data_IF_257906532463
#
_entry.id   IF_257906532463
#
_cell.length_a   1.000
_cell.length_b   1.000
_cell.length_c   1.000
_cell.angle_alpha   90.00
_cell.angle_beta   90.00
_cell.angle_gamma   90.00
#
_symmetry.space_group_name_H-M   'P 1'
#
loop_
_entity.id
_entity.type
_entity.pdbx_description
1 polymer ?
#
# COMPACT_ATOMS: atom_id res chain seq x y z
N UNK A 1 -8.96 23.38 -28.89
CA UNK A 1 -8.67 22.46 -28.39
C UNK A 1 -10.08 21.36 -27.29
N UNK A 2 -10.92 20.68 -27.87
CA UNK A 2 -12.24 20.65 -26.96
C UNK A 2 -11.61 19.47 -26.17
N UNK A 3 -12.01 20.24 -24.65
CA UNK A 3 -12.00 19.79 -23.64
C UNK A 3 -13.06 18.31 -23.92
N UNK A 4 -12.31 17.22 -23.20
CA UNK A 4 -13.39 16.12 -23.43
C UNK A 4 -14.71 16.15 -22.40
N UNK A 5 -16.01 16.79 -22.29
CA UNK A 5 -16.78 16.43 -21.41
C UNK A 5 -17.10 15.21 -21.15
N UNK A 6 -16.88 13.91 -19.95
CA UNK A 6 -17.04 13.62 -19.46
C UNK A 6 -18.90 13.27 -19.39
N UNK A 7 -19.10 12.54 -20.38
CA UNK A 7 -20.92 12.92 -20.16
C UNK A 7 -21.23 11.48 -19.61
N UNK A 8 -21.67 11.47 -18.35
CA UNK A 8 -21.97 10.39 -18.16
C UNK A 8 -21.79 9.83 -16.57
N UNK A 9 -22.89 9.82 -16.01
CA UNK A 9 -22.62 9.52 -14.57
C UNK A 9 -21.98 7.97 -14.78
N UNK A 10 -21.44 7.74 -14.11
CA UNK A 10 -20.63 5.88 -13.87
C UNK A 10 -21.76 5.11 -13.43
N UNK A 11 -22.32 4.45 -14.92
CA UNK A 11 -23.41 3.32 -14.32
C UNK A 11 -23.08 2.57 -12.73
N UNK A 12 -23.46 2.24 -12.09
CA UNK A 12 -23.17 2.06 -10.83
C UNK A 12 -23.31 0.32 -10.65
N UNK A 13 -23.45 -0.22 -12.08
CA UNK A 13 -23.68 -1.39 -12.55
C UNK A 13 -22.09 -1.95 -13.04
N UNK A 14 -22.36 -1.17 -13.97
CA UNK A 14 -20.57 -1.27 -14.76
C UNK A 14 -19.52 -1.09 -13.69
N UNK A 15 -19.55 -0.05 -12.74
CA UNK A 15 -18.76 0.04 -11.92
C UNK A 15 -18.31 -0.98 -10.58
N UNK A 16 -19.48 -1.68 -10.36
CA UNK A 16 -19.53 -3.19 -9.61
C UNK A 16 -19.12 -4.07 -10.70
N UNK A 17 -19.58 -4.39 -11.44
CA UNK A 17 -18.89 -5.66 -12.96
C UNK A 17 -17.27 -5.29 -13.08
N UNK A 18 -16.76 -3.80 -12.77
CA UNK A 18 -15.67 -3.82 -13.26
C UNK A 18 -14.27 -3.76 -12.13
N UNK A 19 -14.92 -3.45 -10.51
CA UNK A 19 -13.95 -3.36 -9.64
C UNK A 19 -14.26 -5.35 -9.41
N UNK A 20 -15.26 -6.19 -9.81
CA UNK A 20 -15.38 -7.03 -9.78
C UNK A 20 -14.05 -8.27 -10.49
N UNK A 21 -13.99 -7.86 -11.69
CA UNK A 21 -13.20 -8.00 -12.64
C UNK A 21 -11.61 -7.95 -12.31
N UNK A 22 -11.74 -6.90 -11.75
CA UNK A 22 -10.25 -6.23 -11.66
C UNK A 22 -9.67 -7.58 -10.02
N UNK A 23 -10.62 -7.31 -9.39
CA UNK A 23 -10.37 -8.40 -8.16
C UNK A 23 -9.87 -9.76 -8.05
N UNK A 24 -11.15 -10.04 -9.03
CA UNK A 24 -10.47 -11.82 -9.64
C UNK A 24 -9.34 -11.89 -10.65
N UNK A 25 -8.93 -10.43 -11.26
CA UNK A 25 -8.16 -10.70 -11.83
C UNK A 25 -6.07 -10.30 -10.92
N UNK A 26 -6.70 -9.95 -9.88
CA UNK A 26 -5.77 -9.59 -9.30
C UNK A 26 -5.02 -10.91 -8.07
N UNK A 27 -6.67 -11.41 -7.84
CA UNK A 27 -6.59 -12.53 -7.03
C UNK A 27 -5.71 -13.70 -7.75
N UNK A 28 -6.00 -13.94 -8.96
CA UNK A 28 -5.45 -15.00 -10.47
C UNK A 28 -3.98 -14.88 -10.37
N UNK A 29 -3.34 -13.54 -10.44
CA UNK A 29 -1.87 -13.31 -10.62
C UNK A 29 -1.59 -13.10 -9.65
N UNK A 30 -2.00 -13.11 -7.91
CA UNK A 30 -1.07 -13.63 -6.81
C UNK A 30 -0.11 -14.48 -7.28
N UNK A 31 1.47 -14.28 -6.71
CA UNK A 31 2.63 -15.28 -6.76
C UNK A 31 3.07 -14.82 -5.74
N UNK A 32 2.79 -16.03 -4.46
CA UNK A 32 3.67 -15.75 -2.98
C UNK A 32 5.27 -16.56 -3.41
N UNK A 33 5.54 -17.17 -4.07
CA UNK A 33 6.82 -17.50 -4.58
C UNK A 33 8.46 -16.75 -4.40
N UNK A 34 7.45 -15.52 -4.69
CA UNK A 34 8.34 -14.43 -5.29
C UNK A 34 8.80 -13.40 -3.91
N UNK A 35 9.64 -12.71 -3.76
CA UNK A 35 9.76 -12.08 -2.33
C UNK A 35 10.47 -10.45 -2.72
N UNK A 36 10.22 -10.43 -3.98
CA UNK A 36 10.61 -8.92 -5.23
C UNK A 36 8.86 -8.22 -5.31
N UNK A 37 8.07 -8.97 -5.12
CA UNK A 37 6.37 -7.91 -5.31
C UNK A 37 5.89 -9.40 -5.47
N UNK A 38 4.30 -9.14 -4.97
CA UNK A 38 3.49 -10.20 -5.25
C UNK A 38 2.73 -9.80 -6.14
N UNK A 39 2.54 -8.79 -6.85
CA UNK A 39 1.77 -9.05 -8.38
C UNK A 39 2.12 -8.06 -9.24
N UNK A 40 2.18 -8.80 -10.54
CA UNK A 40 2.63 -7.74 -11.78
C UNK A 40 2.27 -6.54 -11.21
N UNK A 41 3.85 -5.62 -11.38
CA UNK A 41 3.39 -3.90 -11.33
C UNK A 41 4.99 -3.07 -12.07
N UNK A 42 4.73 -2.01 -11.83
CA UNK A 42 5.63 -0.94 -12.64
C UNK A 42 6.90 -1.83 -12.35
N UNK A 43 8.03 -1.03 -13.53
CA UNK A 43 9.38 -1.43 -12.85
C UNK A 43 9.85 -0.42 -11.73
N UNK A 44 9.68 0.43 -11.50
CA UNK A 44 9.89 1.43 -10.10
C UNK A 44 9.81 0.67 -8.77
N UNK A 45 9.14 -0.38 -8.75
CA UNK A 45 9.03 -1.10 -7.39
C UNK A 45 10.60 -1.54 -7.18
N UNK A 46 11.21 -1.81 -8.24
CA UNK A 46 12.63 -2.57 -8.06
C UNK A 46 13.65 -0.97 -7.77
N UNK A 47 13.24 -0.27 -7.60
CA UNK A 47 13.77 0.95 -7.43
C UNK A 47 13.59 1.37 -5.81
N UNK A 48 12.69 1.19 -5.06
CA UNK A 48 11.51 1.35 -4.08
C UNK A 48 11.69 0.39 -3.05
N UNK A 49 10.65 -0.05 -2.77
CA UNK A 49 10.42 -1.33 -1.61
C UNK A 49 9.44 -2.13 -2.28
N UNK A 50 9.06 -3.58 -2.04
CA UNK A 50 7.99 -4.39 -2.64
C UNK A 50 6.83 -4.00 -1.75
N UNK A 51 6.66 -3.61 -0.48
CA UNK A 51 5.53 -3.32 0.54
C UNK A 51 4.73 -2.39 0.36
N UNK A 52 5.43 -0.85 -0.27
CA UNK A 52 4.87 0.26 -0.42
C UNK A 52 3.53 0.49 -1.03
N UNK A 53 2.64 1.56 -0.82
CA UNK A 53 1.40 1.76 -1.29
C UNK A 53 1.02 2.19 -2.55
N UNK A 54 2.25 2.96 -3.29
CA UNK A 54 2.65 3.33 -4.36
C UNK A 54 2.27 2.42 -5.30
N UNK A 55 3.29 1.62 -5.59
CA UNK A 55 3.50 0.40 -6.33
C UNK A 55 4.06 -0.60 -5.90
N UNK A 56 4.02 -0.95 -4.72
CA UNK A 56 4.05 -1.95 -3.93
C UNK A 56 2.63 -3.25 -3.13
N UNK A 57 2.28 -4.03 -2.64
CA UNK A 57 2.04 -4.93 -1.98
C UNK A 57 0.60 -4.00 -1.42
N UNK A 58 1.45 -3.19 -0.64
CA UNK A 58 -0.05 -2.63 0.02
C UNK A 58 -1.07 -1.62 -0.18
N UNK A 59 -0.76 -0.88 -1.22
CA UNK A 59 -1.70 -0.85 -2.15
C UNK A 59 -2.74 -1.64 -2.95
N UNK A 60 -2.61 -2.79 -3.28
CA UNK A 60 -2.97 -3.29 -4.02
C UNK A 60 -4.10 -4.16 -2.95
N UNK A 61 -3.48 -4.54 -1.83
CA UNK A 61 -4.15 -5.31 -0.43
C UNK A 61 -5.03 -4.74 0.27
N UNK A 62 -5.09 -3.14 0.18
CA UNK A 62 -6.16 -2.14 0.72
C UNK A 62 -6.97 -2.15 -0.05
N UNK A 63 -7.19 -2.18 -1.54
CA UNK A 63 -7.80 -2.87 -2.46
C UNK A 63 -9.04 -3.71 -2.37
N UNK A 64 -8.17 -4.97 -2.33
CA UNK A 64 -8.96 -6.29 -2.49
C UNK A 64 -9.64 -6.11 -0.75
N UNK A 65 -9.27 -5.54 0.57
CA UNK A 65 -9.55 -5.15 1.91
C UNK A 65 -10.96 -4.68 1.53
N UNK A 66 -10.97 -3.96 1.00
CA UNK A 66 -12.20 -3.07 0.11
C UNK A 66 -13.66 -3.34 -0.27
N UNK A 67 -12.63 -4.37 -0.90
CA UNK A 67 -13.78 -5.33 -1.95
C UNK A 67 -14.43 -6.32 -1.42
N UNK A 68 -13.40 -6.81 -0.90
CA UNK A 68 -13.71 -8.46 -0.31
C UNK A 68 -14.18 -8.31 1.31
N UNK A 69 -13.78 -7.23 1.70
CA UNK A 69 -14.18 -7.15 3.26
C UNK A 69 -12.73 -8.23 4.06
N UNK A 70 -12.09 -9.13 3.44
CA UNK A 70 -11.02 -9.50 4.27
C UNK A 70 -10.19 -9.64 3.22
N UNK A 71 -8.72 -9.95 3.53
CA UNK A 71 -7.52 -10.57 2.63
C UNK A 71 -7.33 -12.08 2.75
N UNK A 72 -7.33 -12.60 1.95
CA UNK A 72 -7.11 -13.94 1.83
C UNK A 72 -5.53 -14.61 2.68
N UNK A 73 -5.24 -15.29 3.77
CA UNK A 73 -4.23 -15.48 4.37
C UNK A 73 -2.95 -15.48 3.80
N UNK A 74 -2.86 -16.20 2.23
CA UNK A 74 -1.59 -16.29 1.72
C UNK A 74 -1.34 -14.63 1.43
N UNK A 75 -2.04 -14.05 0.88
CA UNK A 75 -1.66 -12.76 0.91
C UNK A 75 -0.98 -11.60 2.31
N UNK A 76 -1.52 -11.94 3.18
CA UNK A 76 -1.57 -11.34 4.68
C UNK A 76 -0.11 -11.68 5.13
N UNK A 77 0.04 -13.00 4.88
CA UNK A 77 1.39 -13.85 5.10
C UNK A 77 2.29 -13.14 4.38
N UNK A 78 2.32 -13.35 3.34
CA UNK A 78 2.93 -12.65 1.93
C UNK A 78 4.01 -11.71 2.87
N UNK A 79 3.07 -10.59 3.05
CA UNK A 79 3.08 -9.35 3.22
C UNK A 79 3.87 -9.11 4.82
N UNK A 80 3.68 -9.78 5.84
CA UNK A 80 3.89 -10.04 6.95
C UNK A 80 5.16 -10.36 7.26
N UNK A 81 5.71 -11.44 6.27
CA UNK A 81 7.02 -12.44 5.62
C UNK A 81 8.39 -11.35 5.35
N UNK A 82 7.23 -10.08 4.92
CA UNK A 82 8.56 -9.32 3.95
C UNK A 82 9.41 -8.47 4.98
N UNK A 83 10.83 -8.18 4.93
CA UNK A 83 11.74 -7.36 5.74
C UNK A 83 11.73 -6.03 5.31
N UNK A 84 11.45 -5.40 6.85
CA UNK A 84 10.80 -3.96 6.77
C UNK A 84 12.20 -3.53 7.53
N UNK A 85 12.89 -2.11 6.93
CA UNK A 85 14.29 -1.52 6.91
C UNK A 85 14.54 -0.29 7.25
N UNK A 86 14.94 0.68 7.95
CA UNK A 86 15.28 1.88 7.73
C UNK A 86 16.20 2.76 6.67
N UNK A 87 16.54 1.51 5.94
CA UNK A 87 17.49 2.27 4.96
C UNK A 87 16.79 2.35 3.49
N UNK A 88 16.13 1.20 3.38
CA UNK A 88 15.26 0.75 2.14
C UNK A 88 13.66 1.93 2.05
N UNK A 89 13.58 1.99 3.32
CA UNK A 89 12.13 2.14 3.31
C UNK A 89 12.07 3.90 3.99
N UNK A 90 11.93 4.83 2.96
CA UNK A 90 11.42 6.22 3.35
C UNK A 90 10.19 6.24 4.77
N UNK A 91 10.46 7.27 5.15
CA UNK A 91 9.60 7.76 6.37
C UNK A 91 8.18 7.78 5.82
N UNK A 92 7.61 8.08 4.61
CA UNK A 92 6.60 8.41 3.79
C UNK A 92 5.40 7.57 3.95
N UNK A 93 4.22 8.22 3.84
CA UNK A 93 2.83 7.14 2.95
C UNK A 93 3.04 6.54 2.40
N UNK A 94 3.55 7.03 0.65
CA UNK A 94 3.32 5.91 -0.53
C UNK A 94 4.38 5.81 -0.28
N UNK A 95 5.53 5.70 -0.12
CA UNK A 95 6.42 5.32 -0.44
C UNK A 95 7.09 4.59 0.35
N UNK A 96 6.75 4.66 1.85
CA UNK A 96 7.38 4.32 2.90
C UNK A 96 6.84 4.03 4.03
N UNK A 97 7.28 3.51 5.19
CA UNK A 97 7.19 2.87 6.56
C UNK A 97 5.64 3.20 6.98
N UNK A 98 5.14 4.23 6.60
CA UNK A 98 4.12 5.36 7.52
C UNK A 98 3.37 4.55 6.18
N UNK A 99 3.25 4.31 5.13
CA UNK A 99 1.88 3.60 4.81
C UNK A 99 1.92 2.23 4.83
N UNK A 100 3.18 1.83 5.40
CA UNK A 100 2.83 -0.19 5.72
C UNK A 100 2.42 0.14 6.60
N UNK A 101 2.94 0.77 8.21
CA UNK A 101 2.40 0.53 9.01
C UNK A 101 0.47 1.12 9.19
N UNK A 102 0.42 2.19 8.01
CA UNK A 102 -1.44 2.71 7.82
C UNK A 102 -2.44 1.16 6.96
N UNK A 103 -1.64 0.37 6.55
CA UNK A 103 -1.96 -0.83 5.89
C UNK A 103 -2.04 -1.88 7.11
N UNK A 104 -1.58 -2.08 7.39
CA UNK A 104 -1.64 -3.17 8.82
C UNK A 104 -2.81 -2.55 10.12
N UNK A 105 -2.93 -1.46 10.10
CA UNK A 105 -4.06 -0.81 11.01
C UNK A 105 -5.27 -0.97 10.06
N UNK A 106 -5.51 -1.05 8.97
CA UNK A 106 -6.72 -1.32 7.87
C UNK A 106 -6.97 -2.39 8.01
N UNK A 107 -5.73 -3.38 7.85
CA UNK A 107 -6.41 -4.91 8.09
C UNK A 107 -6.42 -5.40 9.34
N UNK A 108 -6.59 -4.65 10.26
CA UNK A 108 -6.56 -4.96 11.90
C UNK A 108 -5.86 -5.38 12.36
N UNK A 109 -4.35 -5.31 11.78
CA UNK A 109 -3.36 -5.54 12.75
C UNK A 109 -2.68 -4.84 13.41
N UNK A 110 -3.77 -4.11 14.00
CA UNK A 110 -3.05 -2.87 15.05
C UNK A 110 -1.53 -2.77 15.93
N UNK A 111 -1.07 -4.20 16.42
CA UNK A 111 0.02 -4.22 17.04
C UNK A 111 1.01 -4.55 16.11
N UNK A 112 1.16 -4.83 14.91
CA UNK A 112 2.28 -4.82 14.06
C UNK A 112 2.32 -3.13 13.02
N UNK A 113 0.91 -2.73 13.44
CA UNK A 113 1.60 -1.15 12.52
C UNK A 113 2.18 -0.49 13.73
N UNK A 114 1.74 -0.99 14.72
CA UNK A 114 2.76 0.01 15.67
C UNK A 114 4.32 -0.17 16.28
N UNK A 115 4.44 -1.80 15.84
CA UNK A 115 5.57 -2.15 15.71
C UNK A 115 6.37 -1.29 14.48
N UNK A 116 5.94 -1.37 13.14
CA UNK A 116 6.90 -0.95 12.29
C UNK A 116 7.09 0.32 12.52
N UNK A 117 5.79 1.42 12.61
CA UNK A 117 5.91 2.75 12.84
C UNK A 117 6.37 2.84 13.86
N UNK A 118 7.26 2.51 14.87
CA UNK A 118 8.10 2.87 16.21
C UNK A 118 9.63 2.77 15.74
N UNK A 119 9.60 2.27 14.17
CA UNK A 119 10.88 2.38 13.47
C UNK A 119 10.79 3.45 12.99
N UNK A 120 10.32 4.60 12.28
CA UNK A 120 10.24 5.79 12.01
C UNK A 120 11.43 6.35 12.64
N UNK A 121 11.12 6.72 13.80
CA UNK A 121 12.02 8.20 14.47
C UNK A 121 13.71 7.84 14.39
N UNK A 122 13.75 6.52 14.03
CA UNK A 122 15.35 5.79 13.65
C UNK A 122 15.84 6.12 12.20
N UNK A 123 14.89 6.59 11.51
CA UNK A 123 15.70 6.42 10.15
C UNK A 123 16.34 7.50 10.02
N UNK A 124 17.62 7.36 9.65
CA UNK A 124 18.58 8.10 9.13
C UNK A 124 17.64 9.05 7.64
N UNK A 125 16.52 8.72 7.03
CA UNK A 125 15.56 9.88 6.20
C UNK A 125 14.72 10.45 7.15
N UNK A 126 14.67 10.65 8.29
CA UNK A 126 13.70 10.88 9.31
C UNK A 126 13.81 12.67 8.85
N UNK A 127 12.50 13.47 8.56
CA UNK A 127 12.69 14.62 8.38
C UNK A 127 13.34 14.80 7.17
N UNK A 128 14.54 14.56 6.09
CA UNK A 128 14.97 14.66 5.20
C UNK A 128 14.38 14.84 3.89
N UNK A 129 13.06 14.21 4.05
CA UNK A 129 11.88 15.66 3.11
C UNK A 129 10.75 15.78 3.58
N UNK A 130 9.68 16.18 3.43
CA UNK A 130 8.52 17.13 4.19
C UNK A 130 7.46 16.98 3.39
N UNK A 131 7.37 16.10 2.17
CA UNK A 131 6.25 15.35 1.29
C UNK A 131 5.75 14.71 1.71
N UNK A 132 4.52 14.03 1.65
CA UNK A 132 3.29 13.09 2.02
C UNK A 132 3.43 12.22 1.32
N UNK A 133 4.27 11.54 0.44
CA UNK A 133 4.51 10.77 -0.39
C UNK A 133 5.90 10.14 -0.05
N UNK A 134 7.19 10.72 -0.04
CA UNK A 134 8.63 9.99 0.74
C UNK A 134 8.82 10.92 2.51
N UNK A 135 7.98 11.71 2.50
CA UNK A 135 8.42 12.47 4.26
C UNK A 135 7.71 12.71 5.07
N UNK A 136 7.95 13.82 5.86
CA UNK A 136 7.49 13.54 7.00
C UNK A 136 5.93 13.90 7.00
N UNK A 137 5.54 14.89 6.28
CA UNK A 137 4.19 14.42 5.85
C UNK A 137 3.28 13.99 6.51
N UNK A 138 3.51 12.70 5.27
CA UNK A 138 3.12 11.02 5.31
C UNK A 138 3.10 10.63 6.58
N UNK A 139 4.25 10.34 7.66
CA UNK A 139 4.72 10.15 8.79
C UNK A 139 3.67 10.94 9.71
N UNK A 140 3.45 11.87 9.86
CA UNK A 140 2.58 12.97 10.64
C UNK A 140 0.94 12.35 9.97
N UNK A 141 0.95 11.99 8.98
CA UNK A 141 -0.69 11.80 8.45
C UNK A 141 -0.97 10.55 9.04
N UNK A 142 0.16 9.48 9.11
CA UNK A 142 -0.02 7.85 9.72
C UNK A 142 -0.07 7.67 11.07
N UNK A 143 0.60 9.18 11.83
CA UNK A 143 0.22 8.92 13.23
C UNK A 143 -1.27 9.42 13.47
N UNK A 144 -1.67 10.59 12.97
CA UNK A 144 -3.18 10.83 13.49
C UNK A 144 -3.85 9.54 13.08
N UNK A 145 -3.65 8.89 12.07
CA UNK A 145 -4.56 8.25 11.92
C UNK A 145 -4.49 6.62 12.53
N UNK A 146 -3.59 6.24 13.44
CA UNK A 146 -2.82 4.70 14.48
C UNK A 146 -3.45 5.52 15.79
N UNK A 147 -3.77 7.15 16.09
CA UNK A 147 -3.67 7.32 17.07
C UNK A 147 -5.91 7.31 17.52
#
# INVERSE_FOLDING_TARGET
MTTPTFEGALNSSVLNETIHALTQQILATTDTTRTDRLWPADPIIFQTNPLNIAYGACGTALFLKETLGALPSAVTDWICAQPIDNASYPPGLYSGVAGVAWTFAELGMLDRAWDVFRFIPESPLAFRCSDIFNGAAGWGLAALHLY
#
